data_IF_216384419451
#
_entry.id   IF_216384419451
#
_cell.length_a   1.000
_cell.length_b   1.000
_cell.length_c   1.000
_cell.angle_alpha   90.00
_cell.angle_beta   90.00
_cell.angle_gamma   90.00
#
_symmetry.space_group_name_H-M   'P 1'
#
loop_
_entity.id
_entity.type
_entity.pdbx_description
1 polymer ?
#
# COMPACT_ATOMS: atom_id res chain seq x y z
N UNK A 1 -7.21 -3.39 -0.09
CA UNK A 1 -7.83 -3.04 -1.18
C UNK A 1 -9.42 -2.50 -0.86
N UNK A 2 -9.89 -1.04 -1.38
CA UNK A 2 -11.32 -1.05 -1.10
C UNK A 2 -12.65 -1.82 -2.41
N UNK A 3 -13.29 -1.63 -1.94
CA UNK A 3 -14.33 -2.70 -2.43
C UNK A 3 -15.10 -1.37 -3.58
N UNK A 4 -15.64 -2.35 -4.35
CA UNK A 4 -16.20 -1.05 -5.61
C UNK A 4 -17.51 -0.61 -4.98
N UNK A 5 -17.95 0.42 -4.34
CA UNK A 5 -19.43 1.01 -4.01
C UNK A 5 -19.93 1.67 -5.34
N UNK A 6 -21.42 1.18 -6.03
CA UNK A 6 -21.77 1.65 -7.20
C UNK A 6 -20.82 2.06 -8.01
N UNK A 7 -20.36 1.01 -8.37
CA UNK A 7 -19.48 0.81 -10.07
C UNK A 7 -18.50 1.57 -9.70
N UNK A 8 -17.82 2.44 -8.69
CA UNK A 8 -16.74 3.20 -8.46
C UNK A 8 -15.81 2.79 -7.43
N UNK A 9 -14.90 2.83 -7.52
CA UNK A 9 -13.39 2.10 -6.81
C UNK A 9 -12.23 2.99 -7.14
N UNK A 10 -11.46 3.70 -5.60
CA UNK A 10 -10.21 3.86 -6.39
C UNK A 10 -9.09 3.75 -5.20
N UNK A 11 -7.97 2.56 -5.85
CA UNK A 11 -7.65 1.75 -4.90
C UNK A 11 -5.97 2.07 -4.94
N UNK A 12 -5.36 3.78 -4.39
CA UNK A 12 -3.93 3.86 -4.49
C UNK A 12 -2.85 2.45 -4.03
N UNK A 13 -3.40 1.28 -3.38
CA UNK A 13 -2.41 0.55 -3.26
C UNK A 13 -3.47 -1.15 -2.71
N UNK A 14 -3.36 -1.87 -3.13
CA UNK A 14 -4.06 -3.09 -3.52
C UNK A 14 -2.70 -4.03 -2.85
N UNK A 15 -2.99 -5.42 -1.82
CA UNK A 15 -1.84 -6.24 -1.45
C UNK A 15 -2.42 -7.36 -1.68
N UNK A 16 -1.53 -8.29 -2.04
CA UNK A 16 -2.10 -9.63 -2.17
C UNK A 16 -1.12 -10.53 -1.45
N UNK A 17 -1.34 -11.33 -0.44
CA UNK A 17 -1.09 -12.62 -0.19
C UNK A 17 -1.33 -13.46 -0.09
N UNK A 18 -0.48 -14.46 -1.08
CA UNK A 18 -0.17 -15.78 -1.34
C UNK A 18 -0.12 -16.66 -0.12
N UNK A 19 -0.57 -17.59 0.39
CA UNK A 19 -0.64 -18.69 1.45
C UNK A 19 -0.46 -20.02 1.00
N UNK A 20 0.32 -21.11 1.50
CA UNK A 20 -0.15 -22.36 1.07
C UNK A 20 -1.05 -23.15 2.18
N UNK A 21 -1.23 -24.14 1.38
CA UNK A 21 -2.34 -25.53 2.56
C UNK A 21 -2.28 -25.45 3.95
N UNK A 22 -0.69 -24.88 3.75
CA UNK A 22 -0.42 -25.16 5.76
C UNK A 22 -0.75 -23.80 6.19
N UNK A 23 -0.76 -22.74 5.37
CA UNK A 23 -1.55 -21.59 6.42
C UNK A 23 0.06 -20.55 6.29
N UNK A 24 1.16 -21.09 5.66
CA UNK A 24 2.63 -20.62 5.05
C UNK A 24 2.17 -19.57 3.93
N UNK A 25 3.10 -17.76 4.34
CA UNK A 25 3.14 -17.34 3.47
C UNK A 25 4.25 -17.63 2.38
N UNK A 26 4.19 -17.11 1.20
CA UNK A 26 4.31 -17.76 0.52
C UNK A 26 5.10 -17.01 -0.72
N UNK A 27 4.42 -15.28 -0.42
CA UNK A 27 4.80 -14.53 -1.81
C UNK A 27 3.36 -13.14 -1.06
N UNK A 28 4.07 -12.13 -1.44
CA UNK A 28 3.32 -10.50 -1.16
C UNK A 28 3.46 -9.75 -2.62
N UNK A 29 2.40 -9.44 -2.67
CA UNK A 29 2.33 -8.27 -4.12
C UNK A 29 1.56 -7.14 -3.33
N UNK A 30 2.28 -6.28 -3.69
CA UNK A 30 2.07 -4.78 -3.24
C UNK A 30 1.56 -4.04 -4.75
N UNK A 31 0.39 -3.96 -5.60
CA UNK A 31 0.21 -2.91 -6.16
C UNK A 31 -0.12 -1.99 -6.11
N UNK A 32 0.70 -0.65 -6.59
CA UNK A 32 0.34 0.38 -6.90
C UNK A 32 0.05 1.26 -7.76
N UNK A 33 -1.03 2.20 -7.65
CA UNK A 33 -1.47 3.28 -8.73
C UNK A 33 -1.42 4.53 -8.32
N UNK A 34 -1.19 5.06 -9.16
CA UNK A 34 -1.33 7.05 -8.94
C UNK A 34 -2.52 7.38 -9.65
N UNK A 35 -2.78 8.60 -9.29
CA UNK A 35 -3.55 9.21 -9.60
C UNK A 35 -3.68 9.52 -11.42
N UNK A 36 -2.61 9.37 -12.15
CA UNK A 36 -2.09 9.52 -13.41
C UNK A 36 -2.45 8.37 -14.29
N UNK A 37 -2.59 7.54 -13.54
CA UNK A 37 -3.81 5.96 -14.36
C UNK A 37 -1.87 4.86 -14.46
N UNK A 38 -1.42 5.27 -13.86
CA UNK A 38 0.05 4.34 -14.04
C UNK A 38 -0.01 3.22 -12.94
N UNK A 39 0.59 2.22 -13.01
CA UNK A 39 0.69 0.62 -11.96
C UNK A 39 2.00 0.38 -11.80
N UNK A 40 2.46 0.33 -10.86
CA UNK A 40 3.64 -0.91 -10.62
C UNK A 40 3.02 -1.47 -9.49
N UNK A 41 3.67 -3.47 -9.71
CA UNK A 41 3.54 -4.56 -8.54
C UNK A 41 5.15 -4.42 -7.91
N UNK A 42 5.45 -4.34 -6.77
CA UNK A 42 6.09 -4.99 -6.31
C UNK A 42 6.45 -6.49 -5.61
N UNK A 43 6.48 -7.45 -5.70
CA UNK A 43 6.75 -8.43 -5.70
C UNK A 43 7.97 -9.16 -4.80
N UNK A 44 7.24 -9.72 -4.03
CA UNK A 44 8.33 -10.26 -3.05
C UNK A 44 7.96 -12.01 -2.35
N UNK A 45 8.88 -12.82 -2.23
CA UNK A 45 8.79 -13.98 -1.14
C UNK A 45 8.74 -13.61 0.26
N UNK A 46 7.91 -14.22 0.63
CA UNK A 46 8.12 -14.69 1.82
C UNK A 46 9.44 -15.30 2.52
N UNK A 47 10.43 -14.72 3.29
CA UNK A 47 11.11 -15.84 3.42
C UNK A 47 10.89 -16.92 4.41
N UNK A 48 12.61 -17.84 5.12
CA UNK A 48 12.26 -19.28 5.95
C UNK A 48 11.85 -18.95 6.83
N UNK A 49 11.67 -17.60 7.44
CA UNK A 49 11.91 -17.25 9.18
C UNK A 49 11.27 -16.09 9.48
N UNK A 50 9.80 -15.87 8.75
CA UNK A 50 9.42 -14.78 9.39
C UNK A 50 8.09 -15.69 10.80
N UNK A 51 8.02 -15.22 11.65
CA UNK A 51 6.83 -15.79 12.35
C UNK A 51 5.67 -15.75 11.68
N UNK A 52 4.84 -16.36 11.26
CA UNK A 52 3.47 -16.56 10.37
C UNK A 52 3.00 -14.96 10.29
N UNK A 53 3.04 -14.66 9.21
CA UNK A 53 2.07 -13.33 9.35
C UNK A 53 2.88 -11.68 10.43
N UNK A 54 4.07 -11.82 9.92
CA UNK A 54 5.22 -10.47 10.13
C UNK A 54 6.10 -10.96 9.02
N UNK A 55 6.02 -10.36 7.36
CA UNK A 55 6.45 -10.05 7.24
C UNK A 55 7.12 -8.71 6.50
N UNK A 56 8.41 -8.50 5.90
CA UNK A 56 9.00 -6.71 5.42
C UNK A 56 9.71 -7.30 4.28
N UNK A 57 9.26 -6.23 3.40
CA UNK A 57 9.63 -6.51 1.73
C UNK A 57 10.78 -4.93 1.79
N UNK A 58 11.60 -4.86 1.09
CA UNK A 58 11.87 -3.89 0.87
C UNK A 58 12.15 -3.78 -0.96
N UNK A 59 11.62 -2.58 -1.41
CA UNK A 59 12.07 -2.63 -2.83
C UNK A 59 12.50 -0.78 -2.86
N UNK A 60 12.78 -0.94 -4.58
CA UNK A 60 13.32 0.53 -4.86
C UNK A 60 12.10 1.38 -5.57
N UNK A 61 11.79 2.68 -4.78
CA UNK A 61 10.92 3.24 -5.57
C UNK A 61 10.74 3.92 -6.85
N UNK A 62 10.01 2.86 -7.88
CA UNK A 62 10.25 3.09 -8.92
C UNK A 62 9.13 4.17 -9.53
N UNK A 63 7.99 4.12 -8.96
CA UNK A 63 6.59 4.35 -9.38
C UNK A 63 6.50 5.94 -9.13
N UNK A 64 5.96 7.13 -10.10
CA UNK A 64 5.78 8.24 -9.35
C UNK A 64 4.29 8.58 -9.02
N UNK A 65 4.22 8.29 -7.82
CA UNK A 65 3.18 8.40 -6.90
C UNK A 65 2.78 9.82 -7.04
N UNK A 66 3.15 10.88 -6.76
CA UNK A 66 2.72 11.94 -6.08
C UNK A 66 3.86 13.08 -6.99
N UNK A 67 3.48 14.46 -7.30
CA UNK A 67 4.30 15.69 -7.89
C UNK A 67 5.43 16.25 -6.88
N UNK A 68 5.12 15.88 -5.46
CA UNK A 68 5.53 16.19 -4.48
C UNK A 68 6.88 15.13 -3.83
N UNK A 69 7.02 14.05 -4.52
CA UNK A 69 8.06 12.76 -3.92
C UNK A 69 8.69 13.02 -4.95
N UNK A 70 10.53 12.50 -4.92
CA UNK A 70 10.75 11.79 -6.03
C UNK A 70 10.75 10.73 -6.81
N UNK A 71 11.36 10.09 -7.50
CA UNK A 71 11.25 8.73 -7.79
C UNK A 71 12.63 8.44 -7.43
N UNK A 72 13.00 8.06 -6.16
CA UNK A 72 14.18 7.98 -5.89
C UNK A 72 13.75 7.40 -4.03
N UNK A 73 14.87 6.43 -3.93
CA UNK A 73 14.91 5.90 -2.48
C UNK A 73 14.13 4.50 -2.53
N UNK A 74 13.39 4.27 -1.50
CA UNK A 74 13.44 2.72 -0.80
C UNK A 74 11.72 2.33 -0.15
N UNK A 75 10.98 1.80 -0.69
CA UNK A 75 9.99 1.06 0.05
C UNK A 75 10.21 -0.15 0.84
N UNK A 76 10.19 -0.11 2.35
CA UNK A 76 9.60 -0.75 3.13
C UNK A 76 8.49 -1.01 3.84
N UNK A 77 7.91 -2.14 3.45
CA UNK A 77 6.41 -2.43 3.12
C UNK A 77 6.25 -4.22 4.32
N UNK A 78 5.50 -3.69 5.30
CA UNK A 78 5.61 -4.59 6.14
C UNK A 78 4.11 -4.96 6.15
N UNK A 79 3.44 -5.95 6.22
CA UNK A 79 2.29 -7.04 6.95
C UNK A 79 2.42 -7.77 8.27
N UNK A 80 1.64 -7.36 8.75
CA UNK A 80 1.30 -8.30 10.20
C UNK A 80 0.37 -8.95 10.27
N UNK A 81 0.02 -9.84 10.21
CA UNK A 81 -1.56 -10.72 10.40
C UNK A 81 -1.38 -11.35 11.93
N UNK A 82 -1.95 -11.11 12.73
CA UNK A 82 -2.17 -11.48 13.82
C UNK A 82 -3.27 -12.60 14.56
N UNK A 83 -3.19 -13.16 15.51
CA UNK A 83 -4.07 -14.61 15.49
C UNK A 83 -5.40 -14.23 15.90
N UNK A 84 -6.08 -12.73 16.52
CA UNK A 84 -7.30 -12.43 16.40
C UNK A 84 -7.40 -11.47 15.06
N UNK A 85 -7.11 -12.26 13.96
CA UNK A 85 -7.59 -11.56 12.83
C UNK A 85 -7.15 -9.93 12.32
N UNK A 86 -6.42 -9.78 13.60
CA UNK A 86 -5.50 -8.28 13.82
C UNK A 86 -4.38 -8.10 12.20
N UNK A 87 -4.75 -6.93 11.23
CA UNK A 87 -4.00 -6.58 10.57
C UNK A 87 -3.94 -5.46 10.29
N UNK A 88 -2.09 -5.47 10.70
CA UNK A 88 -1.58 -4.27 10.00
C UNK A 88 -0.78 -4.15 8.97
N UNK A 89 -0.80 -3.21 8.24
CA UNK A 89 -0.08 -2.55 7.10
C UNK A 89 0.97 -1.85 7.51
N UNK A 90 1.99 -1.70 7.29
CA UNK A 90 2.89 -0.28 6.90
C UNK A 90 3.65 -0.15 5.84
N UNK A 91 3.85 0.88 4.90
CA UNK A 91 4.63 1.27 4.25
C UNK A 91 4.96 2.46 4.55
N UNK A 92 6.86 2.68 4.04
CA UNK A 92 7.62 3.38 4.88
C UNK A 92 8.53 3.42 3.60
N UNK A 93 8.03 5.09 2.73
CA UNK A 93 9.30 5.76 2.21
C UNK A 93 10.28 6.52 2.57
N UNK A 94 11.55 5.73 2.58
CA UNK A 94 12.93 6.44 2.89
C UNK A 94 13.37 6.87 1.93
N UNK A 95 14.19 8.05 2.12
CA UNK A 95 15.00 8.38 1.47
C UNK A 95 16.77 8.91 2.04
N UNK A 96 18.02 8.41 1.77
CA UNK A 96 19.47 9.10 2.34
C UNK A 96 18.74 8.25 3.55
N UNK A 97 17.86 7.33 4.06
CA UNK A 97 18.08 6.83 5.48
C UNK A 97 16.78 6.60 6.50
N UNK A 98 16.31 8.45 6.11
CA UNK A 98 15.41 9.17 6.52
C UNK A 98 14.04 8.78 6.14
N UNK A 99 13.31 8.98 6.81
CA UNK A 99 11.90 7.89 6.38
C UNK A 99 10.75 9.85 6.26
N UNK A 100 10.37 9.81 4.47
CA UNK A 100 9.64 10.92 4.01
C UNK A 100 7.95 10.64 3.65
N UNK A 101 7.83 9.59 3.83
CA UNK A 101 6.44 9.35 4.10
C UNK A 101 5.80 8.00 4.71
N UNK A 102 5.40 7.82 5.62
CA UNK A 102 5.01 6.59 6.48
C UNK A 102 3.37 6.52 6.31
N UNK A 103 2.38 5.65 5.42
CA UNK A 103 1.63 4.93 5.71
C UNK A 103 1.52 3.94 6.55
N UNK A 104 0.03 4.03 7.06
CA UNK A 104 -0.60 3.13 7.99
C UNK A 104 -1.74 2.55 7.77
N UNK A 105 -2.31 0.61 7.84
CA UNK A 105 -3.44 0.60 7.62
C UNK A 105 -3.93 -0.44 9.24
N UNK A 106 -4.46 0.18 9.51
CA UNK A 106 -4.84 -1.15 10.70
C UNK A 106 -6.52 -1.79 11.35
N UNK A 107 -6.25 -2.78 10.68
CA UNK A 107 -7.93 -2.90 11.16
C UNK A 107 -8.10 -4.63 11.51
N UNK A 108 -9.05 -5.04 11.98
CA UNK A 108 -10.17 -6.88 11.84
C UNK A 108 -10.06 -6.90 10.95
N UNK A 109 -9.98 -8.27 9.80
CA UNK A 109 -10.44 -9.01 9.41
C UNK A 109 -11.96 -9.51 9.97
N UNK A 110 -13.01 -9.21 9.28
CA UNK A 110 -13.97 -10.03 9.30
C UNK A 110 -14.79 -10.25 8.13
N UNK A 111 -15.43 -11.62 8.48
CA UNK A 111 -16.38 -12.52 7.41
C UNK A 111 -16.78 -11.16 6.76
N UNK A 112 -16.38 -11.58 4.87
CA UNK A 112 -17.16 -10.80 4.24
C UNK A 112 -18.39 -11.49 3.74
N UNK A 113 -19.57 -10.31 4.72
CA UNK A 113 -20.70 -10.78 4.29
C UNK A 113 -21.65 -9.49 3.95
N UNK A 114 -22.87 -9.69 3.36
CA UNK A 114 -23.33 -8.75 3.34
C UNK A 114 -23.80 -8.23 4.54
N UNK A 115 -24.29 -7.76 5.46
CA UNK A 115 -24.68 -7.63 6.89
C UNK A 115 -23.33 -6.68 7.11
N UNK A 116 -21.83 -7.44 7.33
CA UNK A 116 -20.97 -6.89 7.70
C UNK A 116 -20.29 -5.47 6.49
N UNK A 117 -20.46 -5.28 5.42
CA UNK A 117 -20.13 -4.72 4.36
C UNK A 117 -21.00 -3.48 4.82
N UNK A 118 -22.61 -3.77 4.73
CA UNK A 118 -23.66 -2.35 4.68
C UNK A 118 -23.16 -2.14 6.24
N UNK A 119 -23.17 -2.82 7.36
CA UNK A 119 -22.92 -2.35 8.40
C UNK A 119 -21.33 -1.34 8.27
N UNK A 120 -20.27 -1.74 8.18
CA UNK A 120 -19.04 -0.84 7.97
C UNK A 120 -18.92 0.24 7.21
N UNK A 121 -19.76 0.23 5.99
CA UNK A 121 -20.08 1.46 5.05
C UNK A 121 -21.14 2.54 5.55
N UNK A 122 -21.98 2.19 6.47
CA UNK A 122 -22.75 3.37 7.23
C UNK A 122 -21.72 3.73 8.37
N UNK A 123 -21.47 2.91 9.52
CA UNK A 123 -20.68 3.02 10.53
C UNK A 123 -19.35 4.03 10.25
N UNK A 124 -18.23 3.76 9.09
CA UNK A 124 -17.28 4.76 8.55
C UNK A 124 -17.49 5.78 7.74
N UNK A 125 -18.80 5.92 7.29
CA UNK A 125 -19.29 6.90 6.45
C UNK A 125 -18.60 6.94 4.86
N UNK A 126 -17.79 6.07 4.84
CA UNK A 126 -16.76 5.66 3.89
C UNK A 126 -17.45 5.45 2.25
N UNK A 127 -17.16 6.82 1.27
CA UNK A 127 -17.53 6.80 0.08
C UNK A 127 -16.32 6.67 -0.92
N UNK A 128 -16.49 5.52 -1.84
CA UNK A 128 -15.47 5.51 -3.02
C UNK A 128 -14.38 6.07 -3.42
N UNK A 129 -14.87 7.45 -3.88
CA UNK A 129 -14.00 8.45 -4.06
C UNK A 129 -13.26 9.36 -2.64
N UNK A 130 -13.54 8.82 -1.36
CA UNK A 130 -12.72 9.48 -0.33
C UNK A 130 -11.27 9.61 -0.69
N UNK A 131 -10.36 8.43 -0.93
CA UNK A 131 -9.32 8.60 -1.06
C UNK A 131 -8.67 9.20 -1.97
N UNK A 132 -9.41 9.40 -3.29
CA UNK A 132 -8.99 10.72 -4.64
C UNK A 132 -8.93 11.90 -4.00
N UNK A 133 -9.92 12.26 -3.24
CA UNK A 133 -10.38 13.28 -2.63
C UNK A 133 -9.20 14.16 -1.54
N UNK A 134 -8.93 13.17 -0.82
CA UNK A 134 -7.95 13.17 0.59
C UNK A 134 -6.60 13.62 -0.56
N UNK A 135 -6.19 12.96 -0.87
CA UNK A 135 -4.78 13.20 -1.81
C UNK A 135 -4.96 14.30 -2.81
N UNK A 136 -5.77 14.88 -3.55
CA UNK A 136 -5.99 16.21 -3.88
C UNK A 136 -5.83 17.40 -3.03
N UNK A 137 -6.71 16.84 -1.77
CA UNK A 137 -6.78 18.23 -0.82
C UNK A 137 -5.02 18.21 -0.41
N UNK A 138 -4.80 17.02 -0.05
CA UNK A 138 -3.50 17.33 0.84
C UNK A 138 -2.37 17.78 -0.12
N UNK A 139 -2.65 17.22 -2.13
CA UNK A 139 -1.40 18.14 -2.58
C UNK A 139 -1.57 19.50 -3.15
N UNK A 140 -2.76 19.99 -2.60
CA UNK A 140 -3.04 21.66 -2.56
C UNK A 140 -2.65 22.03 -1.46
N UNK A 141 -2.36 21.54 -0.42
CA UNK A 141 -1.79 22.22 0.88
C UNK A 141 -0.53 22.00 0.81
N UNK A 142 0.16 21.09 0.08
CA UNK A 142 1.84 21.01 -0.12
C UNK A 142 1.86 22.08 -1.19
N UNK A 143 0.92 22.02 -2.29
CA UNK A 143 1.57 23.18 -2.94
C UNK A 143 1.46 24.71 -2.43
N UNK A 144 0.52 25.11 -1.62
CA UNK A 144 0.31 26.32 -0.56
C UNK A 144 1.62 26.39 0.05
N UNK A 145 1.98 24.99 0.03
CA UNK A 145 3.78 25.25 1.35
C UNK A 145 4.95 25.40 0.54
N UNK A 146 4.83 25.53 -0.62
CA UNK A 146 5.60 25.53 -1.92
C UNK A 146 6.54 24.60 -1.93
N UNK A 147 6.15 23.71 -1.62
CA UNK A 147 7.11 22.43 -1.61
C UNK A 147 7.68 21.56 -3.40
N UNK A 148 8.69 21.42 -3.45
CA UNK A 148 9.07 21.14 -4.65
C UNK A 148 8.79 20.34 -5.37
N UNK A 149 8.32 20.38 -6.58
CA UNK A 149 7.47 19.64 -8.08
C UNK A 149 8.58 18.88 -8.86
N UNK A 150 8.36 17.55 -8.86
CA UNK A 150 8.93 16.73 -9.70
C UNK A 150 8.15 16.40 -10.95
N UNK A 151 8.93 16.44 -12.13
CA UNK A 151 7.80 16.22 -13.29
C UNK A 151 7.78 14.59 -13.29
N UNK A 152 6.51 13.82 -14.15
CA UNK A 152 6.22 12.58 -14.23
C UNK A 152 7.21 12.17 -14.84
N UNK A 153 7.98 10.81 -15.07
CA UNK A 153 8.73 10.56 -15.90
C UNK A 153 8.37 9.76 -16.28
N UNK A 154 8.64 8.61 -17.87
CA UNK A 154 7.85 7.52 -18.26
C UNK A 154 7.66 6.73 -17.44
N UNK A 155 6.95 5.50 -17.29
CA UNK A 155 6.40 4.46 -16.22
C UNK A 155 7.27 3.54 -16.42
N UNK A 156 7.44 2.93 -15.35
CA UNK A 156 8.44 1.55 -14.95
C UNK A 156 7.36 0.61 -15.33
N UNK A 157 8.72 -0.58 -15.87
CA UNK A 157 7.66 -2.06 -15.68
C UNK A 157 6.76 -1.94 -15.00
N UNK A 158 5.52 -2.69 -15.75
CA UNK A 158 4.35 -3.11 -14.90
C UNK A 158 4.85 -3.54 -13.27
N UNK A 159 6.11 -4.45 -12.95
CA UNK A 159 6.31 -4.80 -12.18
C UNK A 159 8.02 -5.39 -11.61
N UNK A 160 8.20 -5.03 -10.02
CA UNK A 160 9.69 -5.25 -9.93
C UNK A 160 9.83 -6.35 -8.65
N UNK A 161 10.75 -7.28 -8.59
CA UNK A 161 11.07 -7.86 -7.78
C UNK A 161 11.53 -6.83 -5.97
N UNK A 162 11.18 -7.38 -5.22
CA UNK A 162 11.26 -6.95 -3.69
C UNK A 162 12.21 -7.91 -2.88
N UNK A 163 12.91 -7.05 -2.38
CA UNK A 163 13.81 -8.06 -1.30
C UNK A 163 13.17 -8.32 -0.41
N UNK A 164 13.19 -9.66 0.38
CA UNK A 164 12.93 -9.83 1.55
C UNK A 164 14.57 -8.73 2.50
N UNK A 165 13.50 -8.56 3.62
CA UNK A 165 14.23 -7.55 4.24
C UNK A 165 14.27 -7.93 5.83
N UNK A 166 13.63 -9.51 6.09
CA UNK A 166 13.45 -10.15 7.62
C UNK A 166 15.01 -10.51 7.85
N UNK A 167 15.95 -9.68 7.83
CA UNK A 167 17.40 -9.78 7.70
C UNK A 167 18.43 -8.70 8.73
N UNK A 168 18.09 -8.09 9.48
CA UNK A 168 19.07 -7.61 10.38
C UNK A 168 18.63 -6.83 11.62
#
# INVERSE_FOLDING_TARGET
TFPRILGVAFNPVSIYLLRDDKGRDLMYIYEVRNTFGDMHSYVGRAGAAPAAGDTILQAQKVLHVSPFFPVEGEYRLRVKVKDNAKISVLMRYSMNGTAKLTATLRGVAERLTTRTVIRTVLATGQFPLRPLVSIHVEALRLWLKRVPFFRRPTPPQPWSRARDFTGR
#
